data_IF_028618922198
#
_entry.id   IF_028618922198
#
_cell.length_a   1.000
_cell.length_b   1.000
_cell.length_c   1.000
_cell.angle_alpha   90.00
_cell.angle_beta   90.00
_cell.angle_gamma   90.00
#
_symmetry.space_group_name_H-M   'P 1'
#
loop_
_entity.id
_entity.type
_entity.pdbx_description
1 polymer ?
#
# COMPACT_ATOMS: atom_id res chain seq x y z
N UNK A 1 -15.93 -5.19 31.63
CA UNK A 1 -15.72 -6.44 31.37
C UNK A 1 -15.26 -7.33 30.39
N UNK A 2 -16.03 -7.25 29.13
CA UNK A 2 -16.16 -7.97 27.94
C UNK A 2 -15.07 -7.16 26.89
N UNK A 3 -15.32 -5.41 26.78
CA UNK A 3 -13.91 -5.07 26.10
C UNK A 3 -12.78 -5.46 27.04
N UNK A 4 -12.30 -5.26 27.96
CA UNK A 4 -11.39 -6.01 29.01
C UNK A 4 -10.72 -7.24 28.44
N UNK A 5 -11.72 -7.72 28.56
CA UNK A 5 -11.24 -9.50 28.04
C UNK A 5 -11.06 -9.71 26.77
N UNK A 6 -11.78 -9.17 25.56
CA UNK A 6 -11.61 -9.36 24.04
C UNK A 6 -9.69 -8.47 24.02
N UNK A 7 -9.47 -6.56 24.96
CA UNK A 7 -8.43 -6.53 24.55
C UNK A 7 -6.96 -7.26 25.59
N UNK A 8 -7.47 -7.92 26.13
CA UNK A 8 -6.33 -8.90 26.71
C UNK A 8 -6.41 -10.12 25.49
N UNK A 9 -7.18 -10.52 25.14
CA UNK A 9 -6.98 -11.64 24.13
C UNK A 9 -6.29 -11.10 22.78
N UNK A 10 -6.35 -10.19 22.53
CA UNK A 10 -5.94 -9.55 21.16
C UNK A 10 -4.17 -9.06 21.85
N UNK A 11 -4.08 -8.16 23.11
CA UNK A 11 -2.80 -8.13 23.57
C UNK A 11 -1.59 -9.44 23.31
N UNK A 12 -2.60 -10.61 24.59
CA UNK A 12 -1.85 -11.81 24.74
C UNK A 12 -1.14 -12.37 23.44
N UNK A 13 -2.26 -12.71 22.39
CA UNK A 13 -1.74 -12.92 21.27
C UNK A 13 -0.87 -12.47 20.21
N UNK A 14 -0.84 -11.14 20.42
CA UNK A 14 0.20 -10.05 19.91
C UNK A 14 1.62 -10.73 20.33
N UNK A 15 1.63 -10.59 21.85
CA UNK A 15 2.96 -11.29 22.58
C UNK A 15 3.46 -12.42 22.19
N UNK A 16 2.64 -13.58 21.48
CA UNK A 16 2.79 -14.61 21.23
C UNK A 16 3.26 -14.81 19.39
N UNK A 17 3.02 -14.30 18.85
CA UNK A 17 3.00 -14.09 17.61
C UNK A 17 3.87 -12.27 16.58
N UNK A 18 3.60 -11.59 17.38
CA UNK A 18 3.91 -10.23 16.75
C UNK A 18 5.42 -10.02 17.23
N UNK A 19 6.78 -11.07 16.74
CA UNK A 19 8.08 -11.00 16.99
C UNK A 19 9.09 -9.72 17.11
N UNK A 20 8.37 -8.80 15.81
CA UNK A 20 9.05 -7.79 15.66
C UNK A 20 8.72 -6.42 16.32
N UNK A 21 8.12 -6.51 17.89
CA UNK A 21 8.14 -5.50 18.93
C UNK A 21 9.83 -5.31 19.37
N UNK A 22 10.21 -6.01 19.82
CA UNK A 22 11.67 -6.10 20.38
C UNK A 22 12.91 -5.23 18.92
N UNK A 23 12.39 -5.15 18.00
CA UNK A 23 13.40 -4.89 16.61
C UNK A 23 12.72 -3.31 16.40
N UNK A 24 11.78 -2.87 16.95
CA UNK A 24 11.29 -1.71 16.69
C UNK A 24 11.00 -0.86 17.91
N UNK A 25 11.58 -1.61 19.00
CA UNK A 25 11.55 -1.02 20.51
C UNK A 25 10.52 -0.46 21.35
N UNK A 26 9.73 -1.20 20.80
CA UNK A 26 8.10 -1.28 21.62
C UNK A 26 8.30 -1.65 22.73
N UNK A 27 7.43 -0.60 23.98
CA UNK A 27 7.57 -1.63 25.18
C UNK A 27 6.44 -2.18 25.52
N UNK A 28 5.79 -3.14 25.18
CA UNK A 28 4.39 -3.83 25.62
C UNK A 28 3.64 -3.86 26.61
N UNK A 29 4.34 -4.02 27.53
CA UNK A 29 4.00 -3.46 28.97
C UNK A 29 3.73 -2.25 29.03
N UNK A 30 4.32 -1.28 28.73
CA UNK A 30 3.42 0.50 28.38
C UNK A 30 2.35 0.24 28.12
N UNK A 31 2.47 -0.01 26.68
CA UNK A 31 1.53 -0.16 25.51
C UNK A 31 0.23 -0.92 26.08
N UNK A 32 0.59 -1.99 26.92
CA UNK A 32 -0.99 -3.02 27.39
C UNK A 32 -1.12 -2.02 28.46
N UNK A 33 -0.73 -1.35 29.30
CA UNK A 33 -1.36 -0.92 30.59
C UNK A 33 -1.78 0.71 30.16
N UNK A 34 -1.24 1.26 29.30
CA UNK A 34 -1.86 2.32 28.61
C UNK A 34 -3.28 2.19 28.10
N UNK A 35 -3.68 1.11 27.43
CA UNK A 35 -4.20 0.97 26.57
C UNK A 35 -5.73 0.04 27.02
N UNK A 36 -5.65 -0.63 27.97
CA UNK A 36 -6.13 -1.62 29.29
C UNK A 36 -7.06 -0.55 29.78
N UNK A 37 -6.45 0.72 30.63
CA UNK A 37 -6.70 1.91 30.96
C UNK A 37 -7.80 2.41 30.23
N UNK A 38 -7.80 2.52 28.44
CA UNK A 38 -8.98 3.16 28.25
C UNK A 38 -9.96 2.40 27.91
N UNK A 39 -9.86 1.19 27.88
CA UNK A 39 -10.31 0.15 27.01
C UNK A 39 -11.49 0.19 28.88
N UNK A 40 -10.84 -0.18 29.84
CA UNK A 40 -11.88 -0.14 31.07
C UNK A 40 -12.93 1.02 31.39
N UNK A 41 -12.85 2.31 30.76
CA UNK A 41 -13.67 3.53 31.04
C UNK A 41 -14.23 3.32 29.53
N UNK A 42 -14.33 2.48 28.74
CA UNK A 42 -14.93 2.26 27.07
C UNK A 42 -16.47 1.75 27.80
N UNK A 43 -17.20 2.26 26.74
CA UNK A 43 -18.75 2.30 27.17
C UNK A 43 -19.36 1.95 25.80
N UNK A 44 -18.57 1.77 24.91
CA UNK A 44 -19.41 1.91 23.15
C UNK A 44 -18.56 0.72 22.55
N UNK A 45 -19.01 -0.14 21.78
CA UNK A 45 -18.76 -0.87 20.86
C UNK A 45 -17.71 0.28 19.60
N UNK A 46 -18.18 1.23 19.30
CA UNK A 46 -17.27 2.42 18.62
C UNK A 46 -16.17 2.96 19.16
N UNK A 47 -16.44 3.15 20.47
CA UNK A 47 -15.04 3.76 20.99
C UNK A 47 -14.02 2.57 21.41
N UNK A 48 -14.51 1.56 21.63
CA UNK A 48 -13.89 0.10 21.56
C UNK A 48 -13.02 0.05 20.46
N UNK A 49 -13.90 -0.32 18.95
CA UNK A 49 -13.49 -0.43 17.74
C UNK A 49 -12.38 0.59 17.80
N UNK A 50 -12.15 2.10 17.78
CA UNK A 50 -11.19 3.04 17.75
C UNK A 50 -10.20 3.00 18.54
N UNK A 51 -10.09 2.18 20.18
CA UNK A 51 -8.61 1.56 20.87
C UNK A 51 -8.24 0.57 20.14
N UNK A 52 -9.00 -0.11 19.64
CA UNK A 52 -8.15 -1.76 19.01
C UNK A 52 -7.52 -0.82 17.16
N UNK A 53 -8.55 -0.26 16.85
CA UNK A 53 -7.77 0.49 15.57
C UNK A 53 -6.22 1.25 15.97
N UNK A 54 -6.40 2.14 17.23
CA UNK A 54 -4.91 2.81 17.55
C UNK A 54 -3.92 1.67 18.48
N UNK A 55 -4.65 0.79 19.18
CA UNK A 55 -3.21 -0.50 19.45
C UNK A 55 -3.12 -0.86 18.23
N UNK A 56 -3.33 -1.73 17.23
CA UNK A 56 -2.82 -2.39 16.20
C UNK A 56 -1.82 -1.16 15.46
N UNK A 57 -2.08 -0.07 15.05
CA UNK A 57 -0.98 1.28 14.24
C UNK A 57 -0.19 1.49 15.50
N UNK A 58 -0.18 1.44 16.84
CA UNK A 58 1.08 1.08 17.78
C UNK A 58 2.22 0.28 17.82
N UNK A 59 1.21 -1.00 16.80
CA UNK A 59 2.44 -2.14 16.47
C UNK A 59 3.65 -1.33 15.59
N UNK A 60 3.49 -0.72 15.01
CA UNK A 60 3.71 0.08 13.49
C UNK A 60 4.62 -0.71 12.50
N UNK A 61 3.26 -1.09 11.81
CA UNK A 61 3.83 -3.02 11.32
C UNK A 61 2.42 -2.66 10.15
N UNK A 62 2.97 -2.49 8.73
CA UNK A 62 1.92 -1.84 7.30
C UNK A 62 0.40 -3.37 7.64
N UNK A 63 1.04 -4.55 8.01
CA UNK A 63 0.69 -6.14 8.34
C UNK A 63 -0.24 -6.46 9.17
N UNK A 64 -0.34 -5.45 9.94
CA UNK A 64 -0.99 -5.62 11.13
C UNK A 64 -2.72 -4.43 10.74
N UNK A 65 -3.49 -5.29 11.53
CA UNK A 65 -4.76 -4.98 11.09
C UNK A 65 -6.35 -5.01 12.35
N UNK A 66 -7.10 -4.45 12.29
CA UNK A 66 -8.50 -5.18 13.12
C UNK A 66 -9.27 -4.99 12.30
N UNK A 67 -10.19 -6.12 11.97
CA UNK A 67 -11.27 -6.28 11.14
C UNK A 67 -12.64 -5.49 11.38
N UNK A 68 -12.79 -4.30 11.28
CA UNK A 68 -14.42 -3.42 11.61
C UNK A 68 -14.69 -3.29 10.50
N UNK A 69 -16.04 -3.20 10.58
CA UNK A 69 -16.88 -2.69 9.40
C UNK A 69 -17.28 -1.31 9.51
N UNK A 70 -16.40 -1.09 8.27
CA UNK A 70 -16.08 0.20 7.80
C UNK A 70 -17.76 1.31 7.16
N UNK A 71 -17.78 1.96 6.96
CA UNK A 71 -18.43 2.96 6.20
C UNK A 71 -18.04 3.59 4.81
N UNK A 72 -18.34 3.37 3.68
CA UNK A 72 -17.30 4.08 2.74
C UNK A 72 -18.28 4.64 1.48
N UNK A 73 -17.30 5.25 0.67
CA UNK A 73 -17.80 5.46 -0.80
C UNK A 73 -16.95 4.46 -1.64
N UNK A 74 -16.42 3.36 -1.74
CA UNK A 74 -16.13 2.64 -1.92
C UNK A 74 -14.97 3.57 -3.16
N UNK A 75 -14.21 4.64 -2.73
CA UNK A 75 -12.89 5.03 -3.40
C UNK A 75 -11.65 5.49 -2.07
N UNK A 76 -10.38 5.66 -3.24
CA UNK A 76 -9.57 5.94 -2.53
C UNK A 76 -8.85 7.05 -3.00
N UNK A 77 -8.96 8.24 -2.68
CA UNK A 77 -8.13 9.19 -3.10
C UNK A 77 -6.74 9.47 -3.50
N UNK A 78 -5.82 10.29 -4.27
CA UNK A 78 -4.61 10.69 -4.87
C UNK A 78 -4.16 11.37 -3.65
N UNK A 79 -3.00 11.04 -3.10
CA UNK A 79 -2.51 12.03 -1.98
C UNK A 79 -0.71 12.71 -2.75
N UNK A 80 -0.75 13.67 -2.91
CA UNK A 80 0.07 14.06 -4.45
C UNK A 80 0.69 15.48 -3.14
N UNK A 81 2.03 15.69 -2.84
CA UNK A 81 2.48 16.87 -2.54
C UNK A 81 1.88 17.08 -0.93
N UNK A 82 1.04 16.43 0.13
CA UNK A 82 0.58 16.24 1.01
C UNK A 82 -0.74 17.09 0.95
N UNK A 83 -1.04 16.93 -0.67
CA UNK A 83 -2.43 17.44 -0.59
C UNK A 83 -3.51 16.23 -1.51
N UNK A 84 -4.89 16.11 -1.22
CA UNK A 84 -5.52 14.94 -1.66
C UNK A 84 -6.70 15.51 -2.00
N UNK A 85 -6.39 14.82 -3.78
CA UNK A 85 -7.07 15.16 -5.50
C UNK A 85 -8.25 14.03 -5.44
N UNK A 86 -9.26 14.25 -5.91
CA UNK A 86 -10.19 13.30 -7.01
C UNK A 86 -9.54 13.06 -7.96
N UNK A 87 -9.03 11.43 -8.50
CA UNK A 87 -8.94 11.03 -10.02
C UNK A 87 -9.75 10.15 -10.31
N UNK A 88 -9.90 10.41 -11.19
CA UNK A 88 -11.32 9.42 -12.18
C UNK A 88 -11.80 8.61 -10.86
N UNK A 89 -13.24 9.49 -10.35
CA UNK A 89 -13.87 9.73 -9.12
C UNK A 89 -15.09 8.12 -10.37
N UNK A 90 -15.55 7.33 -9.00
CA UNK A 90 -16.55 6.57 -9.63
C UNK A 90 -17.59 7.11 -9.58
N UNK A 91 -18.94 6.38 -10.23
CA UNK A 91 -20.00 6.43 -10.76
C UNK A 91 -20.77 7.41 -9.42
N UNK A 92 -21.09 6.43 -7.72
CA UNK A 92 -20.72 7.15 -6.93
C UNK A 92 -20.54 8.09 -6.30
N UNK A 93 -19.18 8.36 -6.47
CA UNK A 93 -18.66 9.87 -6.04
C UNK A 93 -19.16 10.96 -7.19
N UNK A 94 -19.46 10.96 -8.43
CA UNK A 94 -20.11 11.64 -9.73
C UNK A 94 -21.52 11.95 -9.45
N UNK A 95 -22.12 10.86 -9.31
CA UNK A 95 -23.52 11.16 -8.74
C UNK A 95 -23.43 11.80 -7.80
N UNK A 96 -22.60 12.07 -7.00
CA UNK A 96 -22.94 13.13 -5.49
C UNK A 96 -21.82 14.11 -5.90
N UNK A 97 -21.96 14.61 -7.08
CA UNK A 97 -21.32 15.96 -7.37
C UNK A 97 -19.89 15.92 -7.63
N UNK A 98 -18.95 15.29 -7.48
CA UNK A 98 -17.81 14.85 -7.22
C UNK A 98 -17.02 14.91 -8.50
N UNK A 99 -16.06 15.90 -8.64
CA UNK A 99 -15.58 15.79 -10.42
C UNK A 99 -14.06 15.65 -10.37
N UNK A 100 -13.58 14.69 -11.35
CA UNK A 100 -11.69 14.51 -11.60
C UNK A 100 -10.92 16.04 -11.24
N UNK A 101 -9.99 15.80 -10.57
CA UNK A 101 -9.13 16.65 -10.30
C UNK A 101 -9.89 17.71 -9.12
N UNK A 102 -10.64 17.72 -8.33
CA UNK A 102 -11.56 18.32 -7.57
C UNK A 102 -10.28 17.98 -6.42
N UNK A 103 -9.45 19.03 -5.56
CA UNK A 103 -8.89 19.05 -4.19
C UNK A 103 -9.81 19.09 -3.37
N UNK A 104 -9.48 18.00 -1.53
CA UNK A 104 -10.36 17.66 -1.22
C UNK A 104 -9.26 18.83 -0.21
N UNK A 105 -10.01 20.02 0.33
CA UNK A 105 -9.28 20.55 1.55
C UNK A 105 -9.71 20.69 2.83
N UNK A 106 -10.68 20.44 3.15
CA UNK A 106 -11.15 19.48 4.25
C UNK A 106 -12.51 18.78 4.39
N UNK A 107 -12.57 18.23 5.32
CA UNK A 107 -13.85 16.79 5.95
C UNK A 107 -14.31 17.00 7.10
N UNK A 108 -15.71 17.41 7.27
CA UNK A 108 -15.87 17.56 8.38
C UNK A 108 -15.93 19.12 8.78
N UNK A 109 -15.44 20.41 8.03
CA UNK A 109 -14.70 21.16 8.64
C UNK A 109 -13.45 20.90 9.28
N UNK A 110 -13.16 19.97 9.03
CA UNK A 110 -11.41 19.78 9.87
C UNK A 110 -11.11 19.79 8.45
N UNK A 111 -9.85 20.82 8.37
CA UNK A 111 -8.48 20.91 7.57
C UNK A 111 -7.79 19.86 6.64
N UNK A 112 -7.52 19.64 5.65
CA UNK A 112 -7.31 18.21 4.96
C UNK A 112 -5.71 18.04 6.17
N UNK A 113 -4.73 18.42 6.58
CA UNK A 113 -3.77 18.06 7.07
C UNK A 113 -3.85 17.75 8.42
N UNK A 114 -4.37 18.53 9.21
CA UNK A 114 -5.05 17.88 10.44
C UNK A 114 -5.99 16.68 10.45
N UNK A 115 -6.90 16.87 9.27
CA UNK A 115 -7.70 15.83 9.27
C UNK A 115 -6.69 14.32 9.18
N UNK A 116 -5.87 14.33 8.53
CA UNK A 116 -4.81 13.27 8.19
C UNK A 116 -4.18 13.13 9.37
N UNK A 117 -3.27 14.45 10.36
CA UNK A 117 -3.02 14.06 11.51
C UNK A 117 -3.26 13.43 12.65
N UNK A 118 -4.72 13.60 12.58
CA UNK A 118 -5.55 13.27 13.50
C UNK A 118 -5.71 11.81 13.16
N UNK A 119 -5.83 11.58 12.29
CA UNK A 119 -6.28 10.15 11.95
C UNK A 119 -5.21 9.16 11.54
N UNK A 120 -3.84 9.37 11.55
CA UNK A 120 -2.49 8.61 11.55
C UNK A 120 -2.79 7.81 12.64
N UNK A 121 -3.23 8.06 13.74
CA UNK A 121 -2.72 7.17 14.71
C UNK A 121 -3.88 5.79 14.67
N UNK A 122 -4.69 5.71 13.68
CA UNK A 122 -5.68 4.53 13.39
C UNK A 122 -5.16 3.68 12.19
N UNK A 123 -3.82 4.14 11.42
CA UNK A 123 -3.18 3.88 10.15
C UNK A 123 -2.47 3.23 10.69
N UNK A 124 -2.02 1.45 10.72
CA UNK A 124 -0.84 0.93 10.92
C UNK A 124 -0.01 1.39 9.63
N UNK A 125 1.26 1.26 9.73
CA UNK A 125 2.23 1.54 8.65
C UNK A 125 3.71 1.10 9.46
N UNK A 126 4.99 0.63 8.72
CA UNK A 126 6.06 0.56 9.25
C UNK A 126 7.01 2.23 8.92
N UNK A 127 6.29 2.68 7.96
CA UNK A 127 7.38 4.35 7.62
C UNK A 127 6.21 5.45 7.77
N UNK A 128 7.23 6.76 8.23
CA UNK A 128 5.63 7.76 8.48
C UNK A 128 5.38 8.15 6.72
N UNK A 129 6.01 7.73 5.94
CA UNK A 129 5.66 8.47 4.40
C UNK A 129 4.27 7.56 3.69
N UNK A 130 4.13 6.21 4.45
CA UNK A 130 2.89 5.48 3.74
C UNK A 130 2.15 5.80 5.18
N UNK A 131 2.45 5.76 6.13
CA UNK A 131 1.15 5.89 7.00
C UNK A 131 0.48 7.38 6.73
N UNK A 132 1.12 8.47 6.48
CA UNK A 132 0.36 9.05 5.75
C UNK A 132 -0.38 9.05 4.63
N UNK A 133 0.42 8.28 3.62
CA UNK A 133 -0.40 8.21 2.79
C UNK A 133 -1.85 7.09 2.42
N UNK A 134 -1.26 6.52 3.53
CA UNK A 134 -2.34 5.32 3.48
C UNK A 134 -3.45 5.94 4.44
N UNK A 135 -3.58 7.02 5.35
CA UNK A 135 -4.37 8.10 6.04
C UNK A 135 -5.21 8.54 4.97
N UNK A 136 -4.36 9.50 4.30
CA UNK A 136 -5.24 10.16 3.26
C UNK A 136 -5.70 9.18 2.45
N UNK A 137 -5.81 8.19 2.01
CA UNK A 137 -6.14 7.05 1.30
C UNK A 137 -7.81 6.69 1.71
N UNK A 138 -7.89 6.79 2.61
CA UNK A 138 -8.79 6.31 3.73
C UNK A 138 -10.11 7.77 4.34
N UNK A 139 -10.12 8.66 3.21
CA UNK A 139 -10.82 9.83 3.06
C UNK A 139 -12.16 9.56 3.13
N UNK A 140 -12.39 9.07 2.39
CA UNK A 140 -13.89 7.98 2.18
C UNK A 140 -14.22 6.95 2.55
N UNK A 141 -14.10 6.73 3.75
CA UNK A 141 -13.84 5.51 4.72
C UNK A 141 -14.26 6.26 6.19
N UNK A 142 -15.26 6.04 7.27
CA UNK A 142 -15.36 5.61 8.20
C UNK A 142 -15.61 4.20 9.20
N UNK A 143 -15.37 4.34 10.74
CA UNK A 143 -15.96 3.35 11.50
C UNK A 143 -17.10 3.72 11.75
N UNK A 144 -17.20 5.13 12.11
CA UNK A 144 -18.95 5.43 13.15
C UNK A 144 -19.63 6.17 12.71
N UNK A 145 -19.25 7.03 10.94
CA UNK A 145 -20.27 8.12 10.34
C UNK A 145 -20.37 7.34 9.57
N UNK A 146 -21.97 7.74 9.34
CA UNK A 146 -22.68 7.87 8.19
C UNK A 146 -22.76 8.45 7.12
N UNK A 147 -22.34 9.55 7.02
CA UNK A 147 -22.03 11.01 6.33
C UNK A 147 -21.02 11.74 6.40
N UNK A 148 -20.53 12.28 5.26
CA UNK A 148 -19.10 13.24 5.87
C UNK A 148 -19.51 14.28 4.89
N UNK A 149 -19.18 15.45 4.92
CA UNK A 149 -18.84 16.76 4.44
C UNK A 149 -17.57 17.20 3.45
N UNK A 150 -17.43 17.18 2.36
CA UNK A 150 -16.14 17.51 2.10
C UNK A 150 -15.91 18.53 0.99
N UNK A 151 -15.08 19.93 1.84
CA UNK A 151 -14.83 20.62 1.08
C UNK A 151 -13.63 20.57 -0.45
N UNK A 152 -14.01 20.91 -1.33
CA UNK A 152 -13.37 20.80 -1.88
C UNK A 152 -13.05 22.08 -3.38
N UNK A 153 -11.88 22.27 -4.04
CA UNK A 153 -11.62 23.36 -4.46
C UNK A 153 -12.04 22.66 -6.13
N UNK A 154 -12.48 23.44 -7.07
CA UNK A 154 -12.50 23.33 -8.63
C UNK A 154 -12.35 24.03 -9.31
N UNK A 155 -11.74 24.31 -9.89
CA UNK A 155 -11.67 25.62 -11.31
C UNK A 155 -11.72 27.18 -10.08
N UNK A 156 -10.83 26.96 -8.88
CA UNK A 156 -10.97 28.10 -8.26
C UNK A 156 -11.95 28.66 -7.32
N UNK A 157 -13.54 27.45 -7.72
CA UNK A 157 -14.22 27.97 -6.90
C UNK A 157 -13.98 26.80 -5.36
N UNK A 158 -14.75 27.21 -4.28
CA UNK A 158 -15.09 26.22 -3.31
C UNK A 158 -16.62 25.62 -3.11
N UNK A 159 -16.54 24.39 -3.16
CA UNK A 159 -17.45 23.75 -2.66
C UNK A 159 -17.84 22.89 -1.61
N UNK A 160 -19.28 23.05 -0.90
CA UNK A 160 -19.42 21.52 0.35
C UNK A 160 -20.05 20.89 -0.87
N UNK A 161 -19.54 19.06 -0.38
CA UNK A 161 -20.37 18.34 -1.12
C UNK A 161 -20.37 17.29 0.50
N UNK A 162 -21.66 16.88 0.63
CA UNK A 162 -22.31 16.05 1.39
C UNK A 162 -22.29 14.34 0.91
N UNK A 163 -21.84 13.91 1.41
CA UNK A 163 -21.92 12.13 1.17
C UNK A 163 -22.27 11.73 2.21
N UNK A 164 -23.53 9.97 1.54
CA UNK A 164 -23.61 9.52 2.53
C UNK A 164 -22.23 8.24 2.51
N UNK A 165 -21.59 7.77 3.81
CA UNK A 165 -20.78 6.53 3.33
C UNK A 165 -21.87 5.50 3.49
N UNK A 166 -21.69 4.59 3.17
CA UNK A 166 -22.32 3.37 2.91
C UNK A 166 -21.36 1.78 3.12
N UNK A 167 -22.15 0.68 3.45
CA UNK A 167 -21.51 -0.34 3.86
C UNK A 167 -20.97 -1.04 2.46
N UNK A 168 -20.08 -1.51 2.85
CA UNK A 168 -19.57 -2.25 1.48
C UNK A 168 -20.42 -3.05 0.22
N UNK A 169 -21.46 -3.82 1.00
CA UNK A 169 -22.36 -4.28 0.60
C UNK A 169 -22.86 -3.89 -0.25
N UNK A 170 -23.40 -2.56 -0.84
CA UNK A 170 -23.86 -1.87 -0.89
C UNK A 170 -23.53 -1.53 -2.39
N UNK A 171 -22.26 -1.19 -2.73
CA UNK A 171 -21.60 -1.43 -3.93
C UNK A 171 -21.45 -2.86 -4.66
N UNK A 172 -21.49 -2.63 -5.84
CA UNK A 172 -21.52 -3.87 -6.87
C UNK A 172 -20.39 -4.51 -6.58
N UNK A 173 -20.16 -5.88 -6.78
CA UNK A 173 -19.31 -6.56 -7.05
C UNK A 173 -18.22 -5.76 -8.12
N UNK A 174 -17.17 -5.58 -7.96
CA UNK A 174 -16.62 -4.99 -9.05
C UNK A 174 -15.80 -6.62 -10.00
N UNK A 175 -15.73 -6.52 -11.11
CA UNK A 175 -14.89 -7.64 -11.66
C UNK A 175 -13.60 -6.83 -11.73
N UNK A 176 -12.55 -8.24 -11.41
CA UNK A 176 -11.27 -8.08 -11.12
C UNK A 176 -10.66 -7.36 -12.49
N UNK A 177 -9.66 -6.33 -12.38
CA UNK A 177 -9.13 -5.80 -13.69
C UNK A 177 -7.60 -6.84 -13.58
N UNK A 178 -7.65 -6.77 -14.43
CA UNK A 178 -6.13 -7.45 -15.29
C UNK A 178 -4.72 -7.04 -14.35
N UNK A 179 -4.54 -7.70 -14.01
CA UNK A 179 -3.40 -7.65 -12.93
C UNK A 179 -2.16 -7.22 -13.32
N UNK A 180 -1.81 -7.57 -14.65
CA UNK A 180 -0.88 -6.83 -16.26
C UNK A 180 -1.83 -6.36 -17.10
N UNK A 181 -1.23 -4.80 -17.32
CA UNK A 181 -1.52 -3.71 -18.63
C UNK A 181 -0.36 -4.12 -18.92
N UNK A 182 -0.05 -3.78 -20.72
CA UNK A 182 1.12 -3.54 -20.96
C UNK A 182 0.92 -2.65 -22.65
N UNK A 183 2.04 -1.37 -22.64
CA UNK A 183 1.89 -0.92 -24.27
C UNK A 183 3.42 -0.62 -24.69
N UNK A 184 3.53 -0.18 -25.90
CA UNK A 184 4.56 0.11 -26.16
C UNK A 184 4.87 1.52 -26.30
N UNK A 185 5.86 2.42 -26.01
CA UNK A 185 6.52 3.68 -25.64
C UNK A 185 7.23 4.17 -27.16
N UNK A 186 7.08 5.16 -27.90
CA UNK A 186 8.12 5.75 -28.33
C UNK A 186 8.78 4.65 -29.42
N UNK A 187 7.81 3.74 -29.88
CA UNK A 187 8.09 2.49 -30.99
C UNK A 187 9.36 1.30 -29.97
N UNK A 188 9.70 1.65 -29.04
CA UNK A 188 11.27 1.15 -28.31
C UNK A 188 11.56 0.30 -26.95
N UNK A 189 10.13 1.19 -26.52
CA UNK A 189 10.03 0.92 -24.66
C UNK A 189 8.95 0.21 -24.94
N UNK A 190 9.06 -0.92 -24.33
CA UNK A 190 8.07 -1.89 -23.46
C UNK A 190 7.61 -1.13 -22.06
N UNK A 191 6.41 -1.46 -22.07
CA UNK A 191 5.70 -0.22 -20.83
C UNK A 191 4.68 -1.94 -20.22
N UNK A 192 4.95 -2.49 -18.67
CA UNK A 192 4.06 -3.58 -18.25
C UNK A 192 3.73 -2.60 -16.74
N UNK A 193 2.88 -2.32 -16.40
CA UNK A 193 1.87 -2.06 -15.15
C UNK A 193 2.02 -3.37 -14.81
N UNK A 194 1.89 -3.53 -13.39
CA UNK A 194 1.54 -4.92 -12.32
C UNK A 194 1.02 -4.11 -11.37
N UNK A 195 -0.10 -4.63 -10.64
CA UNK A 195 -1.18 -4.02 -10.12
C UNK A 195 -1.56 -5.03 -9.19
N UNK A 196 -1.14 -6.20 -9.11
CA UNK A 196 -1.31 -7.31 -8.05
C UNK A 196 -0.12 -8.03 -7.99
N UNK A 197 0.31 -8.69 -6.91
CA UNK A 197 0.90 -10.30 -7.13
C UNK A 197 0.44 -11.09 -7.09
N UNK A 198 -0.88 -11.24 -7.07
CA UNK A 198 -1.86 -12.33 -7.09
C UNK A 198 -1.74 -13.02 -8.18
N UNK A 199 -2.54 -14.56 -8.54
CA UNK A 199 -2.85 -14.71 -9.72
C UNK A 199 -4.27 -14.01 -10.49
N UNK A 200 -4.32 -14.33 -11.82
CA UNK A 200 -3.25 -14.78 -12.38
C UNK A 200 -1.94 -13.78 -13.19
N UNK A 201 -1.31 -13.11 -12.34
CA UNK A 201 -0.50 -12.25 -12.89
C UNK A 201 1.10 -13.03 -13.28
N UNK A 202 0.91 -14.07 -13.25
CA UNK A 202 2.13 -14.72 -13.85
C UNK A 202 2.44 -15.11 -15.46
N UNK A 203 0.57 -15.53 -15.29
CA UNK A 203 0.29 -15.77 -17.14
C UNK A 203 0.19 -14.22 -17.54
N UNK A 204 -0.48 -13.50 -17.03
CA UNK A 204 -0.91 -12.08 -17.81
C UNK A 204 0.50 -11.63 -18.16
N UNK A 205 1.77 -11.58 -16.94
CA UNK A 205 2.93 -11.07 -17.29
C UNK A 205 3.80 -11.62 -18.74
N UNK A 206 3.73 -13.34 -18.61
CA UNK A 206 4.15 -13.85 -19.97
C UNK A 206 4.04 -13.31 -21.30
N UNK A 207 2.50 -13.08 -21.40
CA UNK A 207 1.22 -12.78 -22.31
C UNK A 207 2.22 -11.38 -22.71
N UNK A 208 2.11 -10.41 -21.59
CA UNK A 208 2.65 -9.23 -22.04
C UNK A 208 4.57 -9.41 -22.08
N UNK A 209 5.26 -9.93 -21.66
CA UNK A 209 6.80 -10.27 -22.04
C UNK A 209 6.87 -10.83 -23.20
N UNK A 210 6.11 -11.82 -23.54
CA UNK A 210 6.55 -12.45 -24.95
C UNK A 210 6.30 -10.84 -26.18
N UNK A 211 5.83 -10.55 -26.02
CA UNK A 211 5.34 -9.35 -26.98
C UNK A 211 6.12 -8.22 -26.72
N UNK A 212 6.90 -7.90 -25.72
CA UNK A 212 8.18 -6.86 -25.61
C UNK A 212 9.81 -7.15 -25.57
N UNK A 213 9.96 -8.33 -25.14
CA UNK A 213 11.11 -9.28 -24.70
C UNK A 213 12.10 -8.31 -25.60
N UNK A 214 11.81 -8.34 -26.80
CA UNK A 214 13.13 -8.15 -28.44
C UNK A 214 13.18 -6.23 -27.91
N UNK A 215 12.33 -5.47 -27.32
CA UNK A 215 12.43 -4.41 -27.35
C UNK A 215 13.93 -3.87 -26.72
N UNK A 216 14.44 -2.48 -26.93
CA UNK A 216 15.52 -2.26 -26.14
C UNK A 216 15.52 -1.97 -25.01
N UNK A 217 14.37 -1.40 -24.38
CA UNK A 217 14.34 -0.65 -23.05
C UNK A 217 12.94 -1.72 -22.69
N UNK A 218 12.64 -1.92 -21.68
CA UNK A 218 11.84 -2.45 -20.44
C UNK A 218 11.19 -1.69 -19.41
N UNK A 219 10.62 -0.88 -19.13
CA UNK A 219 9.79 -0.22 -17.97
C UNK A 219 8.76 -1.35 -17.73
N UNK A 220 8.90 -1.49 -15.85
CA UNK A 220 7.98 -1.71 -15.13
C UNK A 220 7.29 -1.40 -13.74
N UNK A 221 6.18 -1.03 -13.91
CA UNK A 221 5.62 0.24 -13.20
C UNK A 221 4.42 -0.91 -11.72
N UNK A 222 5.15 -0.89 -10.45
CA UNK A 222 4.66 -1.52 -9.48
C UNK A 222 4.45 -0.47 -8.41
N UNK A 223 4.88 0.74 -9.00
CA UNK A 223 3.89 2.22 -7.82
C UNK A 223 2.57 1.85 -7.21
N UNK A 224 1.62 1.28 -8.15
CA UNK A 224 0.53 1.05 -7.33
C UNK A 224 -0.32 -0.75 -6.96
N UNK A 225 1.10 -1.29 -6.77
CA UNK A 225 0.72 -2.62 -6.55
C UNK A 225 1.05 -3.08 -5.07
N UNK A 226 0.01 -3.26 -4.60
CA UNK A 226 0.10 -3.40 -2.47
C UNK A 226 0.16 -5.31 -2.01
N UNK A 227 1.13 -5.90 -2.78
CA UNK A 227 1.56 -7.42 -2.92
C UNK A 227 0.87 -8.30 -3.60
N UNK A 228 0.92 -9.38 -2.31
CA UNK A 228 0.11 -10.56 -2.91
C UNK A 228 0.84 -11.76 -2.62
N UNK A 229 1.20 -12.39 -3.51
CA UNK A 229 1.95 -13.77 -3.20
C UNK A 229 3.41 -13.96 -3.56
N UNK A 230 4.38 -13.63 -3.26
CA UNK A 230 5.92 -13.47 -3.31
C UNK A 230 6.57 -14.59 -4.60
N UNK A 231 5.78 -15.69 -3.99
CA UNK A 231 6.27 -16.73 -5.06
C UNK A 231 5.96 -16.97 -6.60
N UNK A 232 5.01 -15.63 -6.41
CA UNK A 232 4.84 -15.11 -8.03
C UNK A 232 5.40 -14.15 -8.09
N UNK A 233 5.77 -13.12 -7.79
CA UNK A 233 7.18 -12.33 -7.94
C UNK A 233 8.31 -13.11 -7.96
N UNK A 234 8.76 -13.83 -7.64
CA UNK A 234 9.78 -14.56 -7.48
C UNK A 234 9.75 -15.19 -9.11
N UNK A 235 9.00 -15.42 -9.51
CA UNK A 235 8.48 -16.50 -10.74
C UNK A 235 8.41 -15.40 -11.86
N UNK A 236 8.47 -13.74 -11.64
CA UNK A 236 8.59 -12.94 -12.81
C UNK A 236 9.63 -12.47 -12.64
N UNK A 237 10.26 -12.44 -11.30
CA UNK A 237 11.75 -11.94 -11.74
C UNK A 237 12.58 -13.24 -12.34
N UNK A 238 12.62 -14.58 -13.03
CA UNK A 238 12.98 -14.85 -13.01
C UNK A 238 13.13 -14.96 -14.86
N UNK A 239 12.47 -13.44 -15.42
CA UNK A 239 12.38 -13.08 -16.73
C UNK A 239 12.94 -11.83 -16.96
N UNK A 240 13.93 -11.34 -15.40
CA UNK A 240 14.47 -10.41 -15.90
C UNK A 240 16.01 -10.01 -15.31
N UNK A 241 16.12 -11.44 -14.20
CA UNK A 241 17.64 -11.22 -13.43
C UNK A 241 18.00 -12.37 -14.78
N UNK A 242 19.96 -12.06 -14.77
CA UNK A 242 20.48 -12.35 -15.84
C UNK A 242 21.29 -13.55 -15.05
N UNK A 243 22.09 -13.68 -13.76
CA UNK A 243 22.12 -14.44 -13.32
C UNK A 243 21.31 -15.30 -11.78
N UNK A 244 21.51 -16.88 -11.43
CA UNK A 244 20.98 -17.36 -10.17
C UNK A 244 21.39 -16.59 -8.96
N UNK A 245 20.38 -16.22 -8.17
CA UNK A 245 20.59 -15.29 -7.23
C UNK A 245 19.39 -15.63 -5.93
N UNK A 246 19.44 -15.62 -4.77
CA UNK A 246 18.77 -16.01 -3.61
C UNK A 246 17.55 -14.81 -3.51
N UNK A 247 16.50 -15.45 -3.65
CA UNK A 247 15.46 -14.97 -3.01
C UNK A 247 15.14 -14.29 -1.60
N UNK A 248 14.72 -13.03 -1.99
CA UNK A 248 15.25 -12.10 -0.14
C UNK A 248 13.87 -12.82 0.68
N UNK A 249 12.87 -12.96 0.05
CA UNK A 249 12.04 -14.04 1.20
C UNK A 249 12.16 -15.14 1.66
N UNK A 250 12.70 -15.85 0.74
CA UNK A 250 12.94 -17.37 0.97
C UNK A 250 14.31 -17.34 -0.10
N UNK A 251 15.40 -18.13 0.49
CA UNK A 251 16.66 -17.87 -0.03
C UNK A 251 16.31 -19.52 -0.82
N UNK A 252 15.46 -20.53 -0.69
CA UNK A 252 15.82 -21.23 -1.33
C UNK A 252 14.18 -21.87 -1.43
N UNK A 253 13.88 -22.04 -2.88
CA UNK A 253 14.60 -22.22 -3.71
C UNK A 253 15.59 -20.98 -4.67
N UNK A 254 16.27 -21.21 -5.41
CA UNK A 254 17.07 -19.56 -5.61
C UNK A 254 15.54 -19.06 -6.68
N UNK A 255 16.56 -17.85 -7.28
CA UNK A 255 16.04 -17.35 -8.31
C UNK A 255 16.60 -17.80 -9.71
N UNK A 256 16.29 -18.37 -10.73
CA UNK A 256 16.80 -18.95 -11.34
C UNK A 256 16.54 -18.57 -12.99
N UNK A 257 17.53 -17.67 -13.32
CA UNK A 257 16.91 -16.98 -15.25
C UNK A 257 16.33 -17.74 -16.01
N UNK A 258 15.30 -17.70 -16.61
CA UNK A 258 14.40 -17.82 -17.19
C UNK A 258 15.32 -18.03 -18.66
N UNK A 259 15.32 -19.11 -19.77
CA UNK A 259 16.38 -18.74 -20.54
C UNK A 259 16.10 -17.99 -21.76
N UNK A 260 14.64 -17.09 -21.80
CA UNK A 260 14.38 -16.09 -22.32
C UNK A 260 14.76 -14.73 -21.70
N UNK A 261 15.64 -15.25 -20.65
CA UNK A 261 15.60 -13.54 -19.56
C UNK A 261 15.80 -12.22 -20.25
N UNK A 262 15.31 -11.02 -19.61
CA UNK A 262 15.47 -10.23 -20.89
C UNK A 262 16.85 -9.50 -20.84
N UNK A 263 17.17 -9.20 -21.57
CA UNK A 263 18.58 -8.50 -22.06
C UNK A 263 18.91 -6.82 -22.07
N UNK A 264 17.89 -6.42 -22.45
CA UNK A 264 17.87 -5.24 -23.28
C UNK A 264 17.84 -4.18 -21.39
N UNK A 265 17.85 -3.00 -21.34
CA UNK A 265 18.10 -2.42 -19.98
C UNK A 265 16.49 -2.35 -19.16
N UNK A 266 16.61 -2.32 -18.16
CA UNK A 266 15.33 -2.59 -17.89
C UNK A 266 15.12 -1.79 -16.25
N UNK A 267 13.99 -0.53 -16.42
CA UNK A 267 13.49 0.49 -15.39
C UNK A 267 12.48 -0.66 -14.80
N UNK A 268 12.10 -0.59 -13.26
CA UNK A 268 11.20 -0.50 -12.16
C UNK A 268 10.83 1.14 -11.75
N UNK A 269 9.77 1.15 -11.42
CA UNK A 269 8.88 2.34 -10.65
C UNK A 269 8.44 1.88 -9.73
N UNK A 270 8.71 2.68 -8.96
CA UNK A 270 8.46 2.65 -7.07
C UNK A 270 7.51 3.86 -6.84
N UNK A 271 6.72 2.91 -5.82
CA UNK A 271 6.58 4.54 -5.16
C UNK A 271 5.88 3.93 -3.53
N UNK A 272 5.06 4.63 -2.54
CA UNK A 272 5.28 4.30 -1.52
C UNK A 272 3.93 3.30 -0.85
N UNK A 273 2.79 3.19 -2.24
CA UNK A 273 1.96 2.28 -2.03
C UNK A 273 2.76 0.95 -2.63
N UNK A 274 3.68 0.62 -3.06
CA UNK A 274 4.68 -0.46 -3.44
C UNK A 274 4.89 -1.35 -1.91
N UNK A 275 4.50 -2.43 -2.10
CA UNK A 275 3.81 -3.32 -0.50
C UNK A 275 4.24 -4.37 -0.57
N UNK A 276 4.88 -4.97 0.44
CA UNK A 276 4.64 -6.70 0.54
C UNK A 276 5.33 -7.45 -0.13
N UNK A 277 4.74 -7.81 -0.99
CA UNK A 277 5.23 -9.32 -2.76
C UNK A 277 5.53 -8.24 -3.62
N UNK A 278 5.35 -6.97 -3.85
CA UNK A 278 5.79 -5.86 -5.04
C UNK A 278 6.90 -5.48 -4.11
N UNK A 279 7.05 -5.42 -2.94
CA UNK A 279 8.83 -4.75 -1.98
C UNK A 279 9.43 -6.20 -2.18
N UNK A 280 9.39 -7.23 -2.14
CA UNK A 280 10.29 -8.24 -2.38
C UNK A 280 10.47 -8.27 -3.60
N UNK A 281 10.10 -8.53 -4.64
CA UNK A 281 10.09 -7.99 -6.29
C UNK A 281 10.94 -7.54 -6.62
N UNK A 282 10.79 -6.18 -5.65
CA UNK A 282 11.44 -4.82 -6.19
C UNK A 282 12.62 -4.99 -5.75
N UNK A 283 13.18 -5.62 -4.28
CA UNK A 283 14.64 -5.87 -3.54
C UNK A 283 15.10 -6.93 -4.49
N UNK A 284 14.27 -8.18 -4.87
CA UNK A 284 15.13 -8.83 -5.55
C UNK A 284 15.61 -8.42 -7.39
N UNK A 285 14.83 -7.09 -7.48
CA UNK A 285 15.60 -6.85 -9.09
C UNK A 285 16.82 -5.82 -8.49
N UNK A 286 16.69 -5.16 -7.62
CA UNK A 286 17.38 -3.86 -7.47
C UNK A 286 18.88 -4.92 -6.93
N UNK A 287 19.00 -6.11 -6.25
CA UNK A 287 19.97 -6.78 -5.77
C UNK A 287 20.47 -7.52 -6.71
N UNK A 288 19.84 -7.60 -7.98
CA UNK A 288 20.06 -8.47 -9.02
C UNK A 288 21.46 -7.63 -9.64
N UNK A 289 21.36 -6.17 -9.08
CA UNK A 289 21.69 -4.95 -10.28
C UNK A 289 21.19 -4.84 -11.35
N UNK A 290 20.31 -5.47 -12.28
CA UNK A 290 20.04 -5.29 -13.15
C UNK A 290 18.33 -4.21 -14.38
N UNK A 291 18.12 -3.92 -12.45
CA UNK A 291 16.75 -2.65 -13.03
C UNK A 291 17.57 -1.57 -11.80
N UNK A 292 17.49 -0.34 -13.20
CA UNK A 292 17.35 1.04 -12.25
C UNK A 292 16.06 1.59 -11.87
N UNK A 293 16.07 1.23 -10.57
CA UNK A 293 14.98 1.84 -9.59
C UNK A 293 14.92 3.72 -9.70
N UNK A 294 13.34 4.11 -10.12
CA UNK A 294 12.77 5.21 -10.47
C UNK A 294 11.82 5.82 -9.44
N UNK A 295 11.66 6.70 -8.81
CA UNK A 295 10.09 7.26 -7.80
C UNK A 295 10.64 7.18 -6.68
N UNK A 296 9.63 6.74 -5.76
CA UNK A 296 9.46 7.02 -4.15
C UNK A 296 9.81 5.71 -3.36
N UNK A 297 10.60 5.33 -2.19
CA UNK A 297 11.13 4.67 -1.72
C UNK A 297 9.69 3.54 -1.51
N UNK A 298 9.35 2.59 -1.28
CA UNK A 298 8.45 1.70 -1.10
C UNK A 298 8.04 1.86 0.50
N UNK A 299 6.33 0.70 0.41
CA UNK A 299 6.03 1.15 2.00
C UNK A 299 6.72 0.53 3.53
N UNK A 300 7.51 -0.34 3.17
CA UNK A 300 8.63 -0.87 4.11
C UNK A 300 8.01 -2.21 5.29
N UNK A 301 7.69 -2.70 4.40
CA UNK A 301 6.76 -4.14 4.90
C UNK A 301 7.01 -5.24 3.95
N UNK A 302 8.43 -5.71 3.44
CA UNK A 302 8.92 -6.82 2.78
C UNK A 302 8.90 -8.14 3.37
N UNK A 303 7.95 -8.84 2.35
CA UNK A 303 8.12 -10.22 3.13
C UNK A 303 7.72 -10.49 4.20
N UNK A 304 6.79 -10.09 4.90
CA UNK A 304 6.34 -10.76 5.95
C UNK A 304 5.04 -11.83 5.65
N UNK A 305 4.86 -13.00 6.21
CA UNK A 305 3.68 -13.28 6.50
C UNK A 305 2.21 -12.74 8.05
N UNK A 306 1.12 -12.08 7.07
CA UNK A 306 0.31 -12.12 8.29
C UNK A 306 -0.60 -12.67 8.16
N UNK A 307 -0.95 -13.22 9.67
CA UNK A 307 -2.15 -14.17 10.05
C UNK A 307 -3.07 -13.39 10.70
N UNK A 308 -4.56 -14.35 10.24
CA UNK A 308 -5.53 -13.85 10.38
C UNK A 308 -5.48 -14.65 12.05
N UNK A 309 -6.19 -13.78 13.54
CA UNK A 309 -6.56 -14.61 14.25
C UNK A 309 -8.26 -13.65 14.37
N UNK A 310 -8.71 -14.62 15.70
CA UNK A 310 -10.22 -14.44 16.39
C UNK A 310 -10.39 -14.65 17.33
N UNK A 311 -10.45 -13.29 18.36
CA UNK A 311 -11.06 -13.49 20.16
C UNK A 311 -12.17 -14.42 19.97
N UNK A 312 -12.47 -14.77 21.21
CA UNK A 312 -13.53 -15.63 21.88
C UNK A 312 -15.13 -14.66 21.62
N UNK A 313 -14.81 -13.67 21.03
CA UNK A 313 -16.00 -12.44 21.00
C UNK A 313 -16.49 -12.37 19.53
N UNK A 314 -15.41 -13.14 18.54
CA UNK A 314 -15.42 -12.86 17.50
C UNK A 314 -14.72 -11.83 16.80
N UNK A 315 -14.00 -10.76 17.17
CA UNK A 315 -13.32 -9.62 16.45
C UNK A 315 -11.97 -10.55 15.65
N UNK A 316 -11.74 -10.04 15.16
CA UNK A 316 -10.68 -10.99 13.47
C UNK A 316 -9.94 -9.69 13.51
N UNK A 317 -8.60 -9.70 14.13
CA UNK A 317 -7.36 -9.00 13.55
C UNK A 317 -6.24 -9.61 12.88
N UNK A 318 -5.35 -9.30 12.57
CA UNK A 318 -4.36 -9.64 12.00
C UNK A 318 -2.84 -9.34 12.34
N UNK A 319 -2.02 -9.83 12.41
CA UNK A 319 -0.28 -9.63 12.67
C UNK A 319 0.47 -10.05 11.58
N UNK A 320 1.43 -9.28 11.65
CA UNK A 320 2.60 -9.97 10.96
C UNK A 320 3.38 -10.92 11.83
N UNK A 321 3.82 -12.36 11.52
CA UNK A 321 4.33 -13.38 12.23
C UNK A 321 5.41 -13.85 12.44
N UNK A 322 5.81 -13.14 11.18
CA UNK A 322 7.37 -13.36 10.93
C UNK A 322 8.71 -12.70 11.57
N UNK A 323 9.94 -13.54 11.82
CA UNK A 323 10.85 -12.91 12.77
C UNK A 323 11.35 -11.59 11.88
N UNK A 324 12.63 -10.92 12.63
CA UNK A 324 13.20 -9.69 11.88
C UNK A 324 13.98 -10.96 10.89
N UNK A 325 14.22 -10.12 9.73
CA UNK A 325 15.40 -10.40 8.65
C UNK A 325 15.49 -9.72 7.96
N UNK A 326 16.77 -9.99 6.83
CA UNK A 326 17.70 -9.21 5.87
C UNK A 326 17.23 -9.69 4.44
N UNK A 327 17.68 -8.95 3.85
CA UNK A 327 17.91 -9.64 2.58
C UNK A 327 19.39 -9.84 2.38
N UNK A 328 19.71 -10.97 0.87
CA UNK A 328 20.90 -11.44 1.01
C UNK A 328 22.07 -10.19 0.78
N UNK A 329 21.88 -9.41 0.54
CA UNK A 329 22.40 -7.84 0.76
C UNK A 329 22.60 -7.34 2.07
N UNK A 330 21.88 -7.68 2.76
CA UNK A 330 21.83 -7.27 4.12
C UNK A 330 20.07 -5.67 4.55
N UNK A 331 19.65 -5.75 3.66
CA UNK A 331 18.46 -4.72 3.82
C UNK A 331 17.17 -5.41 4.68
N UNK A 332 16.93 -4.38 5.52
CA UNK A 332 16.42 -4.73 6.14
C UNK A 332 15.00 -5.20 5.66
N UNK A 333 14.04 -6.44 5.75
CA UNK A 333 12.65 -6.68 5.43
C UNK A 333 11.23 -6.34 5.65
N UNK A 334 11.85 -5.21 7.65
CA UNK A 334 10.76 -4.80 7.58
C UNK A 334 11.26 -3.21 8.26
N UNK A 335 10.56 -1.72 8.44
CA UNK A 335 10.95 -1.13 8.89
C UNK A 335 11.46 0.05 8.22
N UNK A 336 11.48 -0.06 6.78
CA UNK A 336 12.17 0.56 5.88
C UNK A 336 12.31 0.53 4.49
N UNK A 337 11.12 1.57 3.75
CA UNK A 337 10.93 1.33 2.51
C UNK A 337 12.29 1.40 1.65
N UNK A 338 12.29 0.42 0.08
CA UNK A 338 13.31 0.08 -0.70
C UNK A 338 13.58 1.55 -1.07
N UNK A 339 14.92 2.46 -1.09
CA UNK A 339 14.85 3.67 -1.35
C UNK A 339 15.60 2.83 -3.19
N UNK A 340 14.72 4.64 -4.11
CA UNK A 340 14.97 4.29 -5.15
C UNK A 340 16.36 4.42 -5.86
N UNK A 341 16.60 4.00 -6.99
CA UNK A 341 18.63 4.96 -8.00
C UNK A 341 17.88 6.06 -8.08
N UNK A 342 17.13 6.57 -8.39
CA UNK A 342 16.70 8.07 -9.26
C UNK A 342 15.39 8.46 -8.16
N UNK A 343 15.09 9.57 -7.31
CA UNK A 343 14.32 10.08 -6.76
C UNK A 343 13.57 10.63 -7.58
N UNK A 344 11.90 10.11 -7.67
CA UNK A 344 10.94 11.21 -8.45
C UNK A 344 9.46 11.19 -8.18
N UNK A 345 8.91 11.78 -7.57
CA UNK A 345 7.55 11.86 -7.27
C UNK A 345 6.81 12.90 -8.19
N UNK A 346 4.90 12.43 -8.26
CA UNK A 346 4.02 12.63 -9.21
C UNK A 346 3.99 14.53 -8.39
N UNK A 347 4.32 14.93 -9.51
CA UNK A 347 3.56 16.50 -8.62
C UNK A 347 2.37 16.80 -8.95
N UNK A 348 2.23 18.30 -8.54
CA UNK A 348 0.65 18.78 -8.31
C UNK A 348 0.35 19.06 -9.96
N UNK A 349 1.90 19.64 -10.42
CA UNK A 349 1.32 20.71 -11.77
C UNK A 349 1.37 19.54 -12.86
N UNK A 350 1.85 18.51 -12.76
CA UNK A 350 2.13 17.35 -13.56
C UNK A 350 0.92 16.56 -13.83
N UNK A 351 0.20 16.36 -12.39
CA UNK A 351 -1.18 15.39 -12.11
C UNK A 351 -2.16 16.60 -12.61
N UNK A 352 -2.63 17.58 -12.61
CA UNK A 352 -3.27 18.63 -12.78
C UNK A 352 -3.59 18.50 -14.68
N UNK A 353 -2.35 18.31 -15.03
CA UNK A 353 -2.13 18.63 -16.39
C UNK A 353 -2.14 17.00 -17.62
N UNK A 354 -2.41 16.10 -16.56
CA UNK A 354 -2.27 14.79 -16.48
C UNK A 354 -1.23 14.02 -17.26
N UNK A 355 0.05 15.07 -16.94
CA UNK A 355 1.25 14.14 -16.78
C UNK A 355 1.69 13.06 -15.79
N UNK A 356 2.32 12.20 -16.13
CA UNK A 356 2.92 11.17 -15.29
C UNK A 356 4.68 11.89 -14.92
N UNK A 357 4.86 12.22 -13.97
CA UNK A 357 6.08 12.59 -13.46
C UNK A 357 7.39 11.52 -13.89
N UNK A 358 6.70 10.52 -12.71
CA UNK A 358 7.85 9.45 -13.02
C UNK A 358 7.84 9.02 -14.36
N UNK A 359 7.11 8.46 -14.73
CA UNK A 359 7.66 8.10 -15.94
C UNK A 359 8.27 8.77 -16.82
N UNK A 360 7.80 10.03 -17.31
CA UNK A 360 8.32 11.21 -17.62
C UNK A 360 10.12 11.32 -17.21
N UNK A 361 10.09 11.00 -16.27
CA UNK A 361 11.26 10.70 -16.01
C UNK A 361 12.22 9.62 -16.09
N UNK A 362 11.75 8.65 -16.20
CA UNK A 362 12.12 7.41 -16.89
C UNK A 362 12.39 7.91 -18.16
N UNK A 363 11.57 7.66 -19.00
CA UNK A 363 11.70 8.11 -20.30
C UNK A 363 13.44 9.56 -20.47
N UNK A 364 13.15 10.46 -19.92
CA UNK A 364 14.29 11.37 -19.53
C UNK A 364 15.67 10.28 -19.91
N UNK A 365 15.46 9.48 -19.03
CA UNK A 365 17.41 8.96 -18.32
C UNK A 365 16.95 8.02 -20.09
N UNK A 366 16.24 7.35 -20.68
CA UNK A 366 16.51 6.24 -21.64
C UNK A 366 17.03 7.48 -22.44
N UNK A 367 16.43 8.53 -23.21
CA UNK A 367 16.84 9.08 -23.66
C UNK A 367 18.13 9.95 -23.72
#
# INVERSE_FOLDING_TARGET
EAFEKEFEEIHQTTLENYSLYQSKRLNMDSLHHAFLQRVSQTDTPVKFGNLLKEYVAALHAGHASVYLKDYTADYAPSYIEGRVFIDRPNEYLTANGFADKDEIIAINGVPIAQWIANNEKYTPASTEECRKLMTARKAFRSWSDTTATYRVIRDQDTLDLKLALKKETFFPKKEQPNTVEWKVLQDSIGYINIRSMMNPVTEEFDKAYQQLKTLPYLIIDVRNNGGGNSGNGKKLCEYLVRKPQSHCVSPNPEITPHPDAYQGKLFLLTGTYTFSAAESFTLDLKESGNATLIGEATGGDTGNRPQTFETSGGIFFRLPTREPSFSPQGFPMEGKGIPPHYEAHQTVADFMNNQDTVLETALQLIN
#
